data_IF_766670508944
#
_entry.id   IF_766670508944
#
_cell.length_a   1.000
_cell.length_b   1.000
_cell.length_c   1.000
_cell.angle_alpha   90.00
_cell.angle_beta   90.00
_cell.angle_gamma   90.00
#
_symmetry.space_group_name_H-M   'P 1'
#
loop_
_entity.id
_entity.type
_entity.pdbx_description
1 polymer ?
#
# COMPACT_ATOMS: atom_id res chain seq x y z
N UNK A 1 34.41 59.97 -6.05
CA UNK A 1 33.41 59.44 -5.04
C UNK A 1 32.38 59.34 -5.62
N UNK A 2 32.00 58.44 -5.38
CA UNK A 2 30.06 57.98 -5.56
C UNK A 2 30.47 56.03 -5.61
N UNK A 3 29.59 55.65 -4.59
CA UNK A 3 29.05 54.34 -4.26
C UNK A 3 28.18 54.20 -5.09
N UNK A 4 28.28 52.35 -4.72
CA UNK A 4 27.32 51.74 -4.92
C UNK A 4 26.45 51.03 -5.94
N UNK A 5 25.94 49.94 -6.56
CA UNK A 5 25.70 48.31 -5.65
C UNK A 5 25.23 47.83 -6.23
N UNK A 6 24.67 46.65 -6.35
CA UNK A 6 23.55 45.92 -7.14
C UNK A 6 23.46 45.58 -8.63
N UNK A 7 23.30 44.38 -9.39
CA UNK A 7 22.74 42.81 -8.93
C UNK A 7 23.03 41.98 -9.60
N UNK A 8 22.92 40.57 -8.88
CA UNK A 8 23.59 39.48 -9.81
C UNK A 8 22.56 38.90 -10.73
N UNK A 9 22.28 38.95 -11.70
CA UNK A 9 21.38 38.45 -12.27
C UNK A 9 21.79 36.82 -12.94
N UNK A 10 20.90 36.21 -12.47
CA UNK A 10 21.52 34.59 -12.94
C UNK A 10 20.48 33.67 -13.51
N UNK A 11 19.92 34.79 -15.05
CA UNK A 11 19.42 33.90 -15.72
C UNK A 11 20.17 34.15 -17.32
N UNK A 12 20.84 33.46 -17.44
CA UNK A 12 21.63 33.01 -19.02
C UNK A 12 21.83 31.95 -19.32
N UNK A 13 21.32 31.22 -20.06
CA UNK A 13 21.87 30.07 -21.02
C UNK A 13 20.79 29.39 -21.49
N UNK A 14 20.08 29.79 -22.34
CA UNK A 14 19.49 28.58 -23.37
C UNK A 14 19.78 29.66 -24.83
N UNK A 15 21.20 29.16 -25.18
CA UNK A 15 21.37 29.59 -26.70
C UNK A 15 22.63 28.45 -27.23
N UNK A 16 21.92 27.46 -27.35
CA UNK A 16 22.65 26.70 -28.47
C UNK A 16 21.70 26.27 -29.45
N UNK A 17 21.24 27.11 -30.98
CA UNK A 17 20.47 26.77 -32.03
C UNK A 17 21.37 25.74 -32.84
N UNK A 18 21.13 24.46 -32.98
CA UNK A 18 21.60 24.06 -34.39
C UNK A 18 22.59 22.61 -34.65
N UNK A 19 22.25 21.56 -35.25
CA UNK A 19 22.89 21.29 -36.16
C UNK A 19 22.96 19.37 -35.97
N UNK A 20 22.14 18.43 -36.37
CA UNK A 20 22.52 16.95 -36.66
C UNK A 20 23.97 16.22 -36.59
N UNK A 21 23.93 15.35 -35.46
CA UNK A 21 24.92 14.04 -36.02
C UNK A 21 24.58 12.74 -35.29
N UNK A 22 24.46 11.80 -36.45
CA UNK A 22 24.49 10.54 -36.53
C UNK A 22 25.29 9.80 -34.91
N UNK A 23 25.45 9.13 -34.15
CA UNK A 23 26.22 8.51 -33.46
C UNK A 23 26.48 8.32 -31.88
N UNK A 24 26.06 7.57 -31.37
CA UNK A 24 26.06 6.65 -30.28
C UNK A 24 26.30 6.65 -29.12
N UNK A 25 26.01 6.94 -27.64
CA UNK A 25 26.25 6.44 -26.26
C UNK A 25 26.41 7.36 -25.19
N UNK A 26 25.61 7.35 -24.76
CA UNK A 26 25.99 7.32 -22.92
C UNK A 26 24.78 7.87 -21.83
N UNK A 27 24.02 7.00 -21.92
CA UNK A 27 23.25 6.80 -20.32
C UNK A 27 22.68 5.36 -20.49
N UNK A 28 23.48 4.48 -19.60
CA UNK A 28 22.74 3.82 -18.95
C UNK A 28 21.97 3.56 -17.99
N UNK A 29 20.42 2.67 -18.44
CA UNK A 29 19.41 2.81 -17.30
C UNK A 29 18.16 3.59 -17.79
N UNK A 30 17.96 2.86 -19.13
CA UNK A 30 16.38 3.14 -19.54
C UNK A 30 16.34 1.82 -19.97
N UNK A 31 15.98 1.01 -19.06
CA UNK A 31 14.88 -0.37 -19.11
C UNK A 31 13.93 -0.51 -18.60
N UNK A 32 13.35 0.29 -18.35
CA UNK A 32 11.45 0.15 -18.36
C UNK A 32 10.68 1.17 -19.70
N UNK A 33 10.86 0.01 -20.56
CA UNK A 33 9.66 0.20 -21.58
C UNK A 33 8.76 -1.13 -21.41
N UNK A 34 8.32 -0.78 -19.96
CA UNK A 34 7.40 -2.25 -19.84
C UNK A 34 6.46 -1.44 -20.08
N UNK A 35 5.41 -2.46 -20.27
CA UNK A 35 4.06 -1.81 -20.27
C UNK A 35 3.73 -2.17 -18.60
N UNK A 36 2.95 -0.56 -18.41
CA UNK A 36 2.63 -0.68 -16.86
C UNK A 36 1.27 -0.48 -16.49
N UNK A 37 0.32 -0.64 -15.19
CA UNK A 37 -0.90 -0.90 -15.23
C UNK A 37 -1.13 -0.03 -13.71
N UNK A 38 -2.05 0.39 -13.27
CA UNK A 38 -2.37 0.88 -12.08
C UNK A 38 -2.73 -0.11 -10.72
N UNK A 39 -1.96 -0.26 -9.67
CA UNK A 39 -2.76 -0.63 -8.77
C UNK A 39 -3.15 0.29 -7.13
N UNK A 40 -4.80 -0.08 -7.41
CA UNK A 40 -5.36 1.10 -6.00
C UNK A 40 -5.67 0.27 -4.95
N UNK A 41 -5.04 0.23 -3.71
CA UNK A 41 -5.46 -0.75 -2.54
C UNK A 41 -5.99 -0.05 -1.83
N UNK A 42 -7.37 -0.85 -1.52
CA UNK A 42 -8.37 -0.35 -0.47
C UNK A 42 -8.33 -1.28 0.71
N UNK A 43 -8.75 -0.58 1.92
CA UNK A 43 -8.93 -1.50 3.07
C UNK A 43 -10.68 -0.96 3.29
N UNK A 44 -10.96 -2.09 4.20
CA UNK A 44 -12.49 -2.55 4.63
C UNK A 44 -12.93 -3.32 5.84
N UNK A 45 -13.49 -3.03 6.72
CA UNK A 45 -13.96 -3.93 7.67
C UNK A 45 -15.20 -4.59 7.23
N UNK A 46 -15.24 -5.86 7.19
CA UNK A 46 -16.81 -6.76 7.30
C UNK A 46 -16.86 -7.32 8.69
N UNK A 47 -17.85 -7.56 9.04
CA UNK A 47 -18.59 -7.72 10.15
C UNK A 47 -17.60 -8.82 11.39
N UNK A 48 -17.22 -8.20 11.82
CA UNK A 48 -16.22 -9.14 12.87
C UNK A 48 -16.75 -8.58 14.90
N UNK A 49 -15.75 -8.22 15.32
CA UNK A 49 -16.07 -7.85 16.95
C UNK A 49 -15.81 -7.07 17.24
N UNK A 50 -15.78 -5.84 15.96
CA UNK A 50 -15.65 -3.90 15.49
C UNK A 50 -16.54 -3.91 16.15
N UNK A 51 -17.60 -4.31 16.33
CA UNK A 51 -19.30 -3.60 16.88
C UNK A 51 -18.37 -3.37 18.76
N UNK A 52 -17.75 -3.82 19.15
CA UNK A 52 -17.17 -3.52 21.07
C UNK A 52 -16.47 -2.38 20.67
N UNK A 53 -16.00 -1.77 19.28
CA UNK A 53 -14.91 -0.36 19.41
C UNK A 53 -15.71 0.95 19.39
N UNK A 54 -15.72 1.82 20.01
CA UNK A 54 -15.35 3.49 19.33
C UNK A 54 -15.16 3.96 18.40
N UNK A 55 -13.37 3.63 18.36
CA UNK A 55 -12.85 3.53 17.67
C UNK A 55 -11.86 2.45 17.16
N UNK A 56 -11.02 2.34 16.21
CA UNK A 56 -10.15 1.00 16.30
C UNK A 56 -9.29 2.20 14.59
N UNK A 57 -8.07 2.42 15.09
CA UNK A 57 -7.67 3.54 13.91
C UNK A 57 -6.10 2.29 13.96
N UNK A 58 -6.03 2.27 12.82
CA UNK A 58 -5.08 1.35 12.33
C UNK A 58 -4.01 1.79 11.24
N UNK A 59 -2.80 1.75 12.06
CA UNK A 59 -1.47 2.89 11.01
C UNK A 59 -1.01 1.73 10.11
N UNK A 60 -1.13 2.26 8.58
CA UNK A 60 -0.50 1.18 7.52
C UNK A 60 0.49 1.61 6.84
N UNK A 61 1.83 1.48 6.75
CA UNK A 61 3.17 2.35 6.16
C UNK A 61 3.51 1.44 4.51
N UNK A 62 3.25 0.60 4.24
CA UNK A 62 3.60 -0.17 3.52
C UNK A 62 2.66 -1.24 2.74
N UNK A 63 3.03 -2.18 1.60
CA UNK A 63 2.52 -3.39 1.41
C UNK A 63 3.65 -3.97 0.80
N UNK A 64 3.60 -5.70 0.95
CA UNK A 64 4.51 -6.61 0.39
C UNK A 64 3.26 -6.85 -0.60
N UNK A 65 4.06 -7.55 -1.75
CA UNK A 65 3.38 -8.09 -3.19
C UNK A 65 4.49 -9.37 -3.21
N UNK A 66 3.61 -10.34 -3.22
CA UNK A 66 4.22 -11.89 -3.86
C UNK A 66 4.08 -12.10 -5.17
N UNK A 67 4.83 -12.20 -6.00
CA UNK A 67 4.81 -12.41 -7.97
C UNK A 67 4.67 -13.73 -8.05
N UNK A 68 3.88 -13.94 -9.23
CA UNK A 68 3.92 -15.89 -9.25
C UNK A 68 4.86 -16.31 -9.11
N UNK A 69 4.35 -17.31 -8.18
CA UNK A 69 4.93 -18.46 -7.67
C UNK A 69 5.95 -18.19 -5.74
N UNK A 70 5.47 -16.83 -5.81
CA UNK A 70 5.87 -16.62 -4.30
C UNK A 70 4.89 -17.45 -2.81
N UNK A 71 5.94 -17.55 -1.92
CA UNK A 71 4.83 -17.93 -1.13
C UNK A 71 5.23 -17.36 0.33
N UNK A 72 4.20 -17.35 1.08
CA UNK A 72 4.06 -16.98 2.10
C UNK A 72 4.33 -17.82 2.95
N UNK A 73 5.29 -17.13 3.67
CA UNK A 73 5.93 -17.63 4.77
C UNK A 73 4.94 -17.93 6.03
N UNK A 74 4.31 -19.80 6.20
CA UNK A 74 3.52 -19.43 6.73
C UNK A 74 4.23 -20.33 8.54
N UNK A 75 5.43 -20.77 8.03
CA UNK A 75 5.81 -21.17 9.82
C UNK A 75 6.52 -19.64 10.16
N UNK A 76 6.35 -19.93 11.30
CA UNK A 76 7.59 -18.94 12.19
C UNK A 76 9.13 -18.70 12.19
N UNK A 77 9.29 -19.29 11.50
CA UNK A 77 11.35 -19.80 11.02
C UNK A 77 11.42 -19.28 9.60
N UNK A 78 10.36 -19.40 8.64
CA UNK A 78 11.21 -19.10 7.52
C UNK A 78 10.73 -17.84 6.78
N UNK A 79 12.05 -17.05 6.11
CA UNK A 79 11.82 -16.30 5.82
C UNK A 79 10.59 -15.80 3.96
N UNK A 80 9.88 -15.10 4.00
CA UNK A 80 9.14 -15.36 3.10
C UNK A 80 10.14 -15.11 1.77
N UNK A 81 10.18 -16.29 0.73
CA UNK A 81 11.41 -15.98 -0.61
C UNK A 81 10.46 -15.13 -1.43
N UNK A 82 11.15 -14.50 -2.04
CA UNK A 82 10.12 -13.95 -3.86
C UNK A 82 9.04 -12.77 -3.21
N UNK A 83 9.20 -11.99 -2.39
CA UNK A 83 8.00 -10.74 -2.18
C UNK A 83 8.94 -9.42 -2.25
N UNK A 84 7.69 -8.39 -2.83
CA UNK A 84 8.64 -6.70 -2.93
C UNK A 84 8.29 -6.38 -1.71
N UNK A 85 8.74 -5.24 -1.52
CA UNK A 85 8.42 -4.50 -0.61
C UNK A 85 8.11 -2.56 -1.42
N UNK A 86 7.33 -2.36 -1.00
CA UNK A 86 6.50 -1.33 -1.18
C UNK A 86 6.24 -0.09 -0.05
N UNK A 87 7.04 0.47 0.55
CA UNK A 87 6.65 1.93 1.32
C UNK A 87 5.65 2.87 0.71
N UNK A 88 4.79 3.40 1.61
CA UNK A 88 3.63 4.45 1.06
C UNK A 88 4.61 5.57 1.24
N UNK A 89 4.25 6.44 0.70
CA UNK A 89 5.20 7.85 0.64
C UNK A 89 4.39 8.19 1.63
N UNK A 90 3.58 8.42 2.67
CA UNK A 90 3.30 8.67 4.01
C UNK A 90 2.60 7.50 4.35
N UNK A 91 2.29 7.57 5.73
CA UNK A 91 1.71 6.39 6.40
C UNK A 91 0.13 6.73 6.54
N UNK A 92 -0.82 5.69 6.27
CA UNK A 92 -2.18 6.15 6.15
C UNK A 92 -2.48 5.56 7.40
N UNK A 93 -4.00 6.64 8.03
CA UNK A 93 -4.21 6.08 8.98
C UNK A 93 -5.79 5.10 8.58
N UNK A 94 -6.65 4.04 8.93
CA UNK A 94 -8.52 4.42 8.89
C UNK A 94 -8.70 3.67 9.90
N UNK A 95 -9.49 3.82 10.28
CA UNK A 95 -10.87 3.45 11.79
C UNK A 95 -11.57 2.61 10.99
N UNK A 96 -11.39 1.33 11.46
CA UNK A 96 -12.44 0.26 11.07
C UNK A 96 -13.77 0.65 11.56
N UNK A 97 -14.25 0.66 12.42
CA UNK A 97 -15.50 1.32 12.64
C UNK A 97 -16.11 2.29 11.82
N UNK A 98 -15.09 3.37 11.46
CA UNK A 98 -15.76 4.29 9.52
C UNK A 98 -16.06 3.13 8.77
N UNK A 99 -15.09 2.20 8.49
CA UNK A 99 -15.03 1.30 7.38
C UNK A 99 -16.18 0.28 6.83
N UNK A 100 -16.91 -0.12 7.92
CA UNK A 100 -17.65 -1.31 8.14
C UNK A 100 -18.87 -1.17 7.13
N UNK A 101 -19.19 -2.69 6.67
CA UNK A 101 -20.44 -2.94 5.26
C UNK A 101 -19.36 -2.68 3.94
N UNK A 102 -20.49 -1.49 2.89
CA UNK A 102 -19.74 -0.83 1.65
C UNK A 102 -18.71 -0.30 1.66
N UNK A 103 -18.52 0.47 2.84
CA UNK A 103 -17.66 0.97 3.67
C UNK A 103 -15.68 0.99 2.94
N UNK A 104 -14.99 1.54 1.96
CA UNK A 104 -13.64 1.26 1.66
C UNK A 104 -13.00 2.43 2.15
N UNK A 105 -11.66 2.92 2.57
CA UNK A 105 -10.59 3.49 2.42
C UNK A 105 -9.55 2.85 1.24
N UNK A 106 -9.20 4.34 0.25
CA UNK A 106 -7.82 4.00 -0.70
C UNK A 106 -6.62 4.05 0.55
N UNK A 107 -5.97 3.36 0.30
CA UNK A 107 -4.61 3.65 1.17
C UNK A 107 -3.25 3.45 0.40
N UNK A 108 -3.23 3.10 -0.54
CA UNK A 108 -2.33 3.48 -1.70
C UNK A 108 -2.48 3.38 -3.07
N UNK A 109 -2.06 3.79 -3.81
CA UNK A 109 -2.52 4.03 -5.44
C UNK A 109 -0.85 4.10 -6.22
N UNK A 110 -0.81 3.63 -7.33
CA UNK A 110 0.71 3.58 -7.84
C UNK A 110 0.79 3.14 -9.36
N UNK A 111 1.38 3.19 -9.69
CA UNK A 111 1.80 2.92 -11.16
C UNK A 111 2.85 1.33 -10.98
N UNK A 112 2.63 -0.32 -11.40
CA UNK A 112 3.37 -0.69 -11.25
C UNK A 112 3.86 -1.75 -12.64
N UNK A 113 4.54 -2.53 -12.70
CA UNK A 113 5.15 -2.91 -14.15
C UNK A 113 3.89 -4.23 -14.35
N UNK A 114 3.40 -4.29 -15.82
CA UNK A 114 2.23 -5.67 -15.93
C UNK A 114 3.03 -6.57 -15.25
N UNK A 115 1.94 -7.39 -14.27
CA UNK A 115 2.51 -8.90 -13.30
C UNK A 115 1.39 -9.46 -12.96
N UNK A 116 1.86 -10.43 -12.45
CA UNK A 116 0.65 -11.44 -11.81
C UNK A 116 1.68 -11.64 -10.56
N UNK A 117 -0.16 -11.70 -9.83
CA UNK A 117 0.52 -11.78 -7.87
C UNK A 117 -0.46 -12.88 -7.60
N UNK A 118 0.28 -13.10 -6.66
CA UNK A 118 -0.65 -14.79 -5.60
C UNK A 118 -0.99 -14.10 -4.49
N UNK A 119 -0.60 -12.94 -3.65
CA UNK A 119 -1.12 -12.64 -2.03
C UNK A 119 -1.03 -10.92 -2.22
N UNK A 120 -1.60 -10.14 -1.29
CA UNK A 120 -0.90 -8.51 -1.15
C UNK A 120 -0.56 -8.79 0.78
N UNK A 121 -0.23 -8.17 1.17
CA UNK A 121 0.12 -7.95 2.16
C UNK A 121 0.38 -6.38 2.81
N UNK A 122 -0.36 -6.17 3.97
CA UNK A 122 -0.70 -4.90 4.43
C UNK A 122 0.60 -4.64 5.09
N UNK A 123 1.54 -3.65 5.56
CA UNK A 123 2.55 -3.32 6.64
C UNK A 123 2.00 -2.71 7.89
N UNK A 124 1.57 -3.16 8.97
CA UNK A 124 1.03 -2.40 10.10
C UNK A 124 2.07 -1.93 11.28
N UNK A 125 2.02 -0.55 10.99
CA UNK A 125 2.78 0.16 12.33
C UNK A 125 2.88 -0.01 13.98
N UNK A 126 0.96 0.20 13.79
CA UNK A 126 0.71 0.70 14.62
C UNK A 126 -1.14 0.49 14.78
N UNK A 127 -1.39 0.23 16.45
CA UNK A 127 -3.01 -0.18 16.03
C UNK A 127 -3.02 1.10 17.73
N UNK A 128 -4.20 1.91 17.57
CA UNK A 128 -4.55 2.95 18.47
C UNK A 128 -6.71 2.47 18.49
N UNK A 129 -7.23 1.72 19.72
CA UNK A 129 -8.31 1.48 19.61
C UNK A 129 -8.66 2.07 21.04
N UNK A 130 -10.02 2.12 20.82
CA UNK A 130 -10.74 2.79 22.26
C UNK A 130 -12.40 1.72 22.26
N UNK A 131 -12.71 1.01 23.19
CA UNK A 131 -13.92 0.38 23.69
C UNK A 131 -15.37 1.27 23.85
N UNK A 132 -16.46 0.60 23.57
CA UNK A 132 -17.63 1.62 23.27
C UNK A 132 -17.70 2.03 25.20
N UNK A 133 -16.79 1.18 26.34
CA UNK A 133 -17.02 2.14 27.67
C UNK A 133 -15.92 2.64 27.92
N UNK A 134 -14.97 3.30 26.79
CA UNK A 134 -14.23 4.31 26.94
C UNK A 134 -12.62 3.73 26.99
N UNK A 135 -12.79 2.80 27.46
CA UNK A 135 -11.43 2.08 27.69
C UNK A 135 -10.75 1.42 26.51
N UNK A 136 -9.12 1.69 27.17
CA UNK A 136 -7.95 1.12 25.73
C UNK A 136 -8.59 -0.42 25.34
N UNK A 137 -8.45 -0.85 23.96
CA UNK A 137 -8.16 -2.24 23.80
C UNK A 137 -6.49 -2.34 23.21
N UNK A 138 -6.01 -3.47 23.75
CA UNK A 138 -5.06 -3.98 22.88
C UNK A 138 -5.76 -4.80 21.54
N UNK A 139 -5.05 -4.62 20.38
CA UNK A 139 -5.24 -5.40 19.47
C UNK A 139 -3.52 -5.38 18.75
N UNK A 140 -3.48 -6.52 18.21
CA UNK A 140 -1.83 -7.25 17.85
C UNK A 140 -2.38 -7.95 16.81
N UNK A 141 -1.02 -7.73 15.45
CA UNK A 141 -1.32 -8.39 14.17
C UNK A 141 -0.68 -9.30 14.52
N UNK A 142 -1.71 -10.90 14.04
CA UNK A 142 -0.45 -12.32 14.50
C UNK A 142 1.05 -12.20 14.29
N UNK A 143 1.90 -12.67 15.25
CA UNK A 143 3.27 -13.13 15.01
C UNK A 143 3.89 -12.15 14.30
N UNK A 144 3.64 -10.47 15.02
CA UNK A 144 4.70 -9.33 14.36
C UNK A 144 4.63 -9.90 12.78
N UNK A 145 3.75 -10.25 12.61
CA UNK A 145 4.48 -10.64 10.69
C UNK A 145 2.98 -9.04 9.94
N UNK A 146 3.45 -9.04 8.27
CA UNK A 146 2.43 -8.36 7.90
C UNK A 146 0.72 -8.83 7.46
N UNK A 147 -0.16 -8.34 7.79
CA UNK A 147 -1.40 -8.57 7.54
C UNK A 147 -1.79 -9.57 6.28
N UNK A 148 -1.84 -10.84 5.94
CA UNK A 148 -1.49 -11.44 4.27
C UNK A 148 -2.92 -11.89 3.88
N UNK A 149 -3.31 -11.39 2.47
CA UNK A 149 -4.28 -11.21 1.92
C UNK A 149 -3.81 -12.57 0.89
N UNK A 150 -4.48 -13.69 1.04
CA UNK A 150 -3.98 -14.62 0.02
C UNK A 150 -5.10 -14.29 -1.16
N UNK A 151 -5.27 -13.70 -1.79
CA UNK A 151 -6.35 -13.58 -3.18
C UNK A 151 -4.82 -12.96 -4.38
N UNK A 152 -5.18 -13.97 -5.55
CA UNK A 152 -4.63 -13.67 -6.58
C UNK A 152 -5.09 -12.71 -7.61
N UNK A 153 -4.18 -11.72 -8.08
CA UNK A 153 -4.21 -10.59 -8.71
C UNK A 153 -3.17 -10.05 -10.31
N UNK A 154 -4.10 -9.55 -10.62
CA UNK A 154 -2.80 -9.14 -11.94
C UNK A 154 -3.11 -7.61 -12.18
N UNK A 155 -1.81 -6.85 -12.37
CA UNK A 155 -1.72 -5.98 -12.60
C UNK A 155 -1.65 -5.49 -14.34
N UNK A 156 -2.48 -5.01 -14.91
CA UNK A 156 -2.46 -5.02 -16.63
C UNK A 156 -2.07 -3.75 -17.16
N UNK A 157 -1.94 -3.45 -18.37
CA UNK A 157 -1.52 -2.85 -18.81
C UNK A 157 -3.12 -1.89 -19.06
N UNK A 158 -2.44 -0.28 -19.03
CA UNK A 158 -3.52 0.53 -18.86
C UNK A 158 -4.70 0.34 -18.27
N UNK A 159 -4.97 -0.29 -17.37
CA UNK A 159 -5.75 -1.03 -16.80
C UNK A 159 -5.47 -0.34 -15.16
N UNK A 160 -6.60 0.04 -14.41
CA UNK A 160 -6.62 0.15 -12.35
C UNK A 160 -6.95 -1.08 -12.60
N UNK A 161 -6.36 -1.67 -11.73
CA UNK A 161 -6.91 -2.89 -10.55
C UNK A 161 -6.69 -2.55 -9.27
N UNK A 162 -7.92 -2.40 -8.65
CA UNK A 162 -8.54 -2.56 -7.30
C UNK A 162 -8.32 -3.33 -6.59
N UNK A 163 -7.70 -3.51 -5.45
CA UNK A 163 -7.73 -4.50 -4.86
C UNK A 163 -8.12 -4.01 -3.31
N UNK A 164 -9.51 -4.76 -2.79
CA UNK A 164 -10.05 -3.94 -1.90
C UNK A 164 -9.78 -5.23 -0.48
N UNK A 165 -8.81 -4.77 0.47
CA UNK A 165 -8.53 -5.71 2.05
C UNK A 165 -9.63 -5.59 2.58
N UNK A 166 -9.86 -6.84 3.02
CA UNK A 166 -10.88 -6.80 4.33
C UNK A 166 -10.46 -7.23 5.65
N UNK A 167 -10.30 -6.95 6.48
CA UNK A 167 -9.30 -7.33 8.02
C UNK A 167 -10.57 -6.58 9.50
N UNK A 168 -10.76 -7.49 10.22
CA UNK A 168 -11.60 -7.09 11.11
C UNK A 168 -10.56 -7.37 12.47
N UNK A 169 -10.94 -6.68 13.94
CA UNK A 169 -10.28 -7.27 15.33
C UNK A 169 -11.70 -8.65 15.13
N UNK A 170 -11.01 -9.61 16.16
CA UNK A 170 -11.55 -11.00 16.61
C UNK A 170 -11.03 -11.02 18.15
N UNK A 171 -11.77 -11.02 18.67
CA UNK A 171 -11.53 -11.06 20.32
C UNK A 171 -10.63 -12.07 20.55
N UNK A 172 -9.89 -12.26 21.72
CA UNK A 172 -8.67 -13.27 22.10
C UNK A 172 -9.01 -13.19 23.27
N UNK A 173 -9.22 -14.28 24.23
CA UNK A 173 -9.13 -14.66 25.72
C UNK A 173 -9.73 -13.50 26.22
N UNK A 174 -9.19 -12.11 26.43
CA UNK A 174 -9.92 -11.73 27.65
C UNK A 174 -10.70 -10.89 27.18
N UNK A 175 -11.90 -9.71 27.91
CA UNK A 175 -12.72 -8.74 27.21
C UNK A 175 -11.74 -7.48 26.34
N UNK A 176 -10.53 -7.12 26.53
CA UNK A 176 -10.01 -5.94 25.66
C UNK A 176 -8.56 -6.04 25.16
N UNK A 177 -8.76 -7.91 24.42
CA UNK A 177 -7.29 -8.45 23.79
C UNK A 177 -7.82 -8.68 22.49
N UNK A 178 -7.37 -8.19 21.49
CA UNK A 178 -8.15 -8.99 20.06
C UNK A 178 -6.92 -8.84 19.63
N UNK A 179 -7.18 -9.48 17.90
CA UNK A 179 -6.02 -9.98 16.79
C UNK A 179 -6.95 -9.38 15.52
N UNK A 180 -6.18 -8.64 14.74
CA UNK A 180 -6.92 -8.59 13.71
C UNK A 180 -6.14 -9.41 12.69
N UNK A 181 -7.73 -10.25 12.09
CA UNK A 181 -7.84 -11.22 11.01
C UNK A 181 -8.18 -10.67 9.62
N UNK A 182 -7.53 -11.02 8.29
CA UNK A 182 -8.33 -10.96 7.03
C UNK A 182 -9.67 -11.66 7.06
N UNK A 183 -10.87 -11.46 6.35
CA UNK A 183 -11.84 -11.79 6.30
C UNK A 183 -11.76 -12.24 4.70
N UNK A 184 -11.28 -13.36 4.56
CA UNK A 184 -11.24 -13.64 2.64
C UNK A 184 -12.50 -13.84 1.89
N UNK A 185 -13.74 -13.93 2.20
CA UNK A 185 -14.96 -13.73 1.58
C UNK A 185 -15.26 -11.83 1.30
N UNK A 186 -14.71 -11.02 2.28
CA UNK A 186 -14.49 -9.32 1.94
C UNK A 186 -13.03 -8.88 0.99
N UNK A 187 -12.26 -9.77 0.74
CA UNK A 187 -11.43 -9.80 -0.31
C UNK A 187 -11.89 -9.54 -1.78
N UNK A 188 -11.85 -8.44 -2.63
CA UNK A 188 -12.31 -8.39 -3.85
C UNK A 188 -11.28 -7.61 -4.75
N UNK A 189 -11.04 -8.10 -5.88
CA UNK A 189 -10.21 -7.70 -7.12
C UNK A 189 -11.58 -7.67 -8.21
N UNK A 190 -10.99 -5.65 -8.59
CA UNK A 190 -11.81 -5.24 -9.65
C UNK A 190 -10.76 -4.28 -10.45
N UNK A 191 -11.50 -4.59 -11.94
CA UNK A 191 -10.32 -3.98 -13.39
C UNK A 191 -11.55 -3.06 -13.98
N UNK A 192 -10.90 -1.88 -13.72
CA UNK A 192 -10.93 -0.90 -14.43
C UNK A 192 -10.49 -0.38 -15.62
N UNK A 193 -10.98 -0.78 -17.08
CA UNK A 193 -10.03 -0.23 -18.17
C UNK A 193 -9.69 1.44 -18.36
N UNK A 194 -8.68 2.16 -18.58
CA UNK A 194 -8.94 3.19 -18.62
C UNK A 194 -8.95 4.03 -19.81
N UNK A 195 -9.67 4.78 -19.77
CA UNK A 195 -10.64 5.20 -21.28
C UNK A 195 -9.85 5.96 -21.93
#
# INVERSE_FOLDING_TARGET
MKQNTTLTDRRTYLATTGAATTGIIGFAGCLASGETGTLATQVTDQPGDIADFESCLVTIVGMWLGPDGAQTGEEEDEEPADREYYEYEESQQADLVELQGDNTQLVDERELDVSTYEFLQLDIDGIDATLEDGSDATVEVPGEAPLTFNEGFEVREDTRTEFTADFTPVQRGQADDYVLQPVPEGITVEYEEEA
#
